data_IF_574272688046
#
_entry.id   IF_574272688046
#
_cell.length_a   1.000
_cell.length_b   1.000
_cell.length_c   1.000
_cell.angle_alpha   90.00
_cell.angle_beta   90.00
_cell.angle_gamma   90.00
#
_symmetry.space_group_name_H-M   'P 1'
#
loop_
_entity.id
_entity.type
_entity.pdbx_description
1 polymer ?
#
# COMPACT_ATOMS: atom_id res chain seq x y z
N UNK A 1 -11.47 -3.53 -34.82
CA UNK A 1 -12.65 -3.70 -34.55
C UNK A 1 -12.64 -5.32 -33.64
N UNK A 2 -12.64 -6.58 -33.97
CA UNK A 2 -12.51 -7.51 -33.13
C UNK A 2 -11.79 -8.04 -31.65
N UNK A 3 -10.44 -7.24 -32.41
CA UNK A 3 -8.76 -6.90 -31.80
C UNK A 3 -9.26 -5.77 -30.49
N UNK A 4 -9.78 -4.58 -30.66
CA UNK A 4 -10.20 -4.13 -29.88
C UNK A 4 -11.12 -4.08 -28.99
N UNK A 5 -12.37 -4.91 -29.39
CA UNK A 5 -12.85 -5.21 -28.37
C UNK A 5 -12.31 -6.55 -27.26
N UNK A 6 -11.89 -7.62 -28.01
CA UNK A 6 -11.29 -8.12 -27.18
C UNK A 6 -9.99 -7.38 -26.03
N UNK A 7 -9.31 -7.04 -26.66
CA UNK A 7 -8.50 -5.73 -25.95
C UNK A 7 -9.33 -4.98 -24.65
N UNK A 8 -10.33 -4.00 -24.90
CA UNK A 8 -11.42 -3.93 -24.25
C UNK A 8 -12.34 -4.91 -22.99
N UNK A 9 -12.45 -6.10 -23.12
CA UNK A 9 -12.98 -6.86 -22.83
C UNK A 9 -12.16 -7.25 -22.38
N UNK A 10 -11.09 -8.01 -21.60
CA UNK A 10 -9.92 -8.14 -21.31
C UNK A 10 -9.59 -6.95 -20.22
N UNK A 11 -9.19 -5.56 -20.75
CA UNK A 11 -8.99 -4.27 -19.67
C UNK A 11 -10.26 -4.09 -18.41
N UNK A 12 -11.42 -4.58 -18.95
CA UNK A 12 -12.56 -4.58 -17.93
C UNK A 12 -12.61 -5.62 -16.89
N UNK A 13 -12.19 -6.87 -17.47
CA UNK A 13 -11.90 -8.09 -16.81
C UNK A 13 -11.08 -8.54 -15.81
N UNK A 14 -9.61 -7.51 -15.86
CA UNK A 14 -8.45 -6.81 -15.42
C UNK A 14 -9.33 -5.98 -14.36
N UNK A 15 -9.92 -4.83 -14.69
CA UNK A 15 -10.15 -4.25 -13.35
C UNK A 15 -11.07 -5.07 -12.66
N UNK A 16 -11.69 -5.86 -13.12
CA UNK A 16 -12.65 -6.59 -11.97
C UNK A 16 -12.06 -6.97 -11.04
N UNK A 17 -11.15 -7.58 -11.35
CA UNK A 17 -10.10 -8.46 -9.87
C UNK A 17 -9.02 -7.38 -9.00
N UNK A 18 -9.29 -6.22 -8.86
CA UNK A 18 -8.65 -5.27 -8.52
C UNK A 18 -9.57 -4.68 -8.04
N UNK A 19 -11.53 -4.67 -8.02
CA UNK A 19 -12.03 -4.20 -6.90
C UNK A 19 -12.19 -4.24 -5.79
N UNK A 20 -12.12 -3.08 -4.83
CA UNK A 20 -12.02 -2.98 -3.22
C UNK A 20 -13.43 -4.12 -2.56
N UNK A 21 -13.35 -5.09 -1.78
CA UNK A 21 -14.45 -5.63 -1.34
C UNK A 21 -14.58 -4.84 0.10
N UNK A 22 -15.67 -4.10 -0.16
CA UNK A 22 -15.84 -3.48 1.25
C UNK A 22 -16.49 -4.53 2.38
N UNK A 23 -17.11 -5.71 1.99
CA UNK A 23 -17.34 -6.91 3.07
C UNK A 23 -16.64 -7.45 3.96
N UNK A 24 -15.20 -7.67 3.47
CA UNK A 24 -13.99 -7.97 3.90
C UNK A 24 -13.90 -7.58 5.06
N UNK A 25 -13.98 -6.36 5.24
CA UNK A 25 -13.54 -5.63 6.39
C UNK A 25 -14.23 -5.83 7.64
N UNK A 26 -12.77 -6.57 8.72
CA UNK A 26 -13.49 -6.67 10.10
C UNK A 26 -13.15 -5.28 11.18
N UNK A 27 -13.71 -5.47 12.58
CA UNK A 27 -13.54 -4.18 13.62
C UNK A 27 -12.84 -5.05 14.17
N UNK A 28 -11.45 -4.22 14.19
CA UNK A 28 -10.29 -4.35 15.01
C UNK A 28 -9.95 -3.04 16.12
N UNK A 29 -9.52 -3.51 17.32
CA UNK A 29 -8.77 -2.11 18.20
C UNK A 29 -7.46 -2.87 18.47
N UNK A 30 -6.85 -2.00 18.29
CA UNK A 30 -5.47 -1.64 17.97
C UNK A 30 -5.22 -0.64 19.71
N UNK A 31 -4.02 -1.25 20.33
CA UNK A 31 -3.48 -0.24 21.32
C UNK A 31 -1.69 0.16 21.31
N UNK A 32 -1.93 1.61 21.83
CA UNK A 32 -0.81 2.03 21.55
C UNK A 32 -0.03 3.05 22.85
N UNK A 33 0.83 2.87 23.34
CA UNK A 33 1.32 3.65 24.95
C UNK A 33 0.18 4.70 25.18
N UNK A 34 -0.75 3.50 25.63
CA UNK A 34 -2.12 3.80 26.61
C UNK A 34 -3.33 4.16 25.89
N UNK A 35 -3.58 4.28 24.62
CA UNK A 35 -4.19 4.77 23.63
C UNK A 35 -4.65 3.49 22.92
N UNK A 36 -6.19 3.80 22.75
CA UNK A 36 -7.10 2.24 21.47
C UNK A 36 -8.11 3.46 20.59
N UNK A 37 -7.67 2.65 19.53
CA UNK A 37 -8.10 2.73 18.74
C UNK A 37 -8.79 1.31 18.21
N UNK A 38 -10.30 1.88 17.49
CA UNK A 38 -10.99 0.75 17.19
C UNK A 38 -11.36 1.43 15.44
N UNK A 39 -10.98 0.56 14.73
CA UNK A 39 -11.18 0.89 13.14
C UNK A 39 -11.65 -0.69 12.37
N UNK A 40 -12.39 -0.31 11.17
CA UNK A 40 -12.68 -1.50 10.25
C UNK A 40 -11.43 -1.54 9.53
N UNK A 41 -10.78 -3.13 9.48
CA UNK A 41 -9.31 -2.85 9.06
C UNK A 41 -9.70 -4.51 7.59
N UNK A 42 -9.19 -4.39 6.98
CA UNK A 42 -8.71 -4.93 5.79
C UNK A 42 -7.54 -5.31 5.25
N UNK A 43 -7.44 -6.36 5.76
CA UNK A 43 -5.48 -7.20 5.54
C UNK A 43 -5.65 -7.88 4.32
N UNK A 44 -4.25 -7.98 3.98
CA UNK A 44 -3.63 -8.39 2.69
C UNK A 44 -4.32 -8.36 1.68
N UNK A 45 -4.78 -7.85 1.30
CA UNK A 45 -4.95 -6.70 -0.27
C UNK A 45 -4.03 -7.06 -1.56
N UNK A 46 -4.46 -7.75 -2.15
CA UNK A 46 -3.15 -7.88 -3.50
C UNK A 46 -4.17 -6.83 -4.27
N UNK A 47 -2.83 -5.68 -4.62
CA UNK A 47 -3.31 -4.41 -5.08
C UNK A 47 -2.69 -4.48 -6.66
N UNK A 48 -2.07 -5.65 -6.96
CA UNK A 48 -2.13 -5.79 -8.72
C UNK A 48 -2.10 -7.33 -9.08
N UNK A 49 -2.26 -7.79 -10.13
CA UNK A 49 -2.70 -8.82 -11.13
C UNK A 49 -2.16 -9.71 -10.90
N UNK A 50 -0.62 -9.51 -10.75
CA UNK A 50 0.63 -10.63 -11.34
C UNK A 50 1.56 -10.26 -10.21
N UNK A 51 1.70 -10.16 -9.15
CA UNK A 51 2.40 -9.73 -7.83
C UNK A 51 3.41 -10.87 -8.23
N UNK A 52 4.96 -10.46 -8.00
CA UNK A 52 5.53 -10.82 -8.54
C UNK A 52 6.54 -11.22 -6.89
N UNK A 53 6.02 -10.86 -5.96
CA UNK A 53 6.69 -11.11 -4.70
C UNK A 53 5.37 -11.18 -3.55
N UNK A 54 5.10 -11.77 -2.51
CA UNK A 54 4.41 -12.02 -1.74
C UNK A 54 3.75 -10.90 -0.38
N UNK A 55 5.06 -9.54 -0.71
CA UNK A 55 4.70 -8.86 0.17
C UNK A 55 3.97 -7.42 -0.48
N UNK A 56 4.07 -7.94 -2.32
CA UNK A 56 2.39 -7.22 -3.11
C UNK A 56 1.62 -6.53 -2.36
N UNK A 57 1.21 -6.62 -1.22
CA UNK A 57 0.21 -6.64 -0.12
C UNK A 57 -0.61 -5.04 0.40
N UNK A 58 -1.39 -4.78 0.10
CA UNK A 58 -1.65 -3.72 1.61
C UNK A 58 -2.77 -3.65 2.52
N UNK A 59 -2.70 -2.94 3.50
CA UNK A 59 -3.57 -2.91 4.31
C UNK A 59 -4.61 -1.98 4.45
N UNK A 60 -5.97 -1.59 4.99
CA UNK A 60 -6.76 -0.58 4.83
C UNK A 60 -6.93 -0.60 6.28
N UNK A 61 -7.23 0.93 6.94
CA UNK A 61 -7.47 1.14 8.29
C UNK A 61 -8.71 2.54 7.74
N UNK A 62 -9.74 1.68 8.42
CA UNK A 62 -10.99 3.17 8.38
C UNK A 62 -11.15 3.16 9.81
N UNK A 63 -11.01 4.35 10.57
CA UNK A 63 -11.53 4.83 12.04
C UNK A 63 -13.03 4.34 12.21
N UNK A 64 -13.50 3.33 12.84
CA UNK A 64 -14.78 2.76 13.22
C UNK A 64 -16.10 3.90 13.04
N UNK A 65 -15.78 4.98 13.57
CA UNK A 65 -16.61 6.35 13.95
C UNK A 65 -17.61 6.38 12.40
N UNK A 66 -16.57 6.49 11.61
CA UNK A 66 -16.89 6.49 10.10
C UNK A 66 -18.18 6.16 9.86
N UNK A 67 -18.39 4.66 10.47
CA UNK A 67 -19.63 3.99 9.85
C UNK A 67 -20.59 4.60 10.47
N UNK A 68 -20.84 4.93 11.60
CA UNK A 68 -21.54 5.51 12.07
C UNK A 68 -21.76 6.68 11.81
N UNK A 69 -21.62 7.48 10.47
CA UNK A 69 -21.64 9.19 10.18
C UNK A 69 -20.85 10.24 11.14
N UNK A 70 -19.87 9.35 11.88
CA UNK A 70 -19.21 10.28 12.95
C UNK A 70 -18.19 11.10 11.94
N UNK A 71 -17.19 11.92 13.26
CA UNK A 71 -16.08 12.71 12.48
C UNK A 71 -15.02 12.85 13.53
N UNK A 72 -14.02 13.24 12.70
CA UNK A 72 -12.39 12.80 13.56
C UNK A 72 -11.85 14.39 13.13
N UNK A 73 -11.09 15.04 13.92
CA UNK A 73 -10.38 16.47 13.20
C UNK A 73 -11.35 16.99 12.12
N UNK A 74 -12.85 17.03 12.29
CA UNK A 74 -13.41 18.06 10.60
C UNK A 74 -13.60 16.73 9.68
N UNK A 75 -13.12 15.70 9.78
CA UNK A 75 -12.75 14.83 8.83
C UNK A 75 -14.29 13.92 8.84
N UNK A 76 -14.94 13.27 7.62
CA UNK A 76 -16.29 12.40 7.37
C UNK A 76 -15.47 10.90 6.20
N UNK A 77 -16.40 9.71 6.70
CA UNK A 77 -16.06 9.05 5.82
C UNK A 77 -15.73 9.33 4.59
N UNK A 78 -16.27 10.13 3.79
CA UNK A 78 -15.48 10.81 2.33
C UNK A 78 -15.03 11.76 2.36
N UNK A 79 -14.70 12.72 3.31
CA UNK A 79 -13.79 13.70 3.19
C UNK A 79 -12.09 13.77 3.68
N UNK A 80 -12.01 12.39 4.99
CA UNK A 80 -10.73 11.88 5.35
C UNK A 80 -9.95 12.04 4.24
N UNK A 81 -8.58 12.51 4.59
CA UNK A 81 -7.64 11.87 3.47
C UNK A 81 -7.08 10.95 3.93
N UNK A 82 -6.21 10.32 2.82
CA UNK A 82 -5.92 8.76 2.83
C UNK A 82 -4.24 8.99 3.31
N UNK A 83 -4.12 8.58 4.09
CA UNK A 83 -2.34 8.58 4.61
C UNK A 83 -1.85 7.27 4.06
N UNK A 84 -0.99 7.24 3.28
CA UNK A 84 -0.01 6.23 2.67
C UNK A 84 1.75 5.84 3.48
N UNK A 85 1.67 5.37 4.22
CA UNK A 85 3.11 5.52 4.65
C UNK A 85 3.67 4.10 4.32
N UNK A 86 4.89 3.52 4.54
CA UNK A 86 6.00 2.90 4.12
C UNK A 86 6.92 2.91 4.92
N UNK A 87 7.54 1.36 4.96
CA UNK A 87 8.27 0.55 5.72
C UNK A 87 9.66 0.67 5.51
N UNK A 88 10.14 1.12 4.48
CA UNK A 88 11.11 0.78 3.83
C UNK A 88 12.09 1.67 4.32
N UNK A 89 13.25 0.57 4.74
CA UNK A 89 14.35 1.01 5.50
C UNK A 89 15.95 0.70 4.36
N UNK A 90 16.83 1.35 3.97
CA UNK A 90 18.00 0.84 3.34
C UNK A 90 17.71 0.37 2.03
N UNK A 91 16.58 0.40 1.29
CA UNK A 91 15.71 -0.20 0.10
C UNK A 91 15.34 -1.71 0.32
N UNK A 92 15.25 -2.28 1.42
CA UNK A 92 14.87 -3.38 1.90
C UNK A 92 13.56 -3.55 1.80
N UNK A 93 12.70 -4.52 1.24
CA UNK A 93 11.56 -4.97 1.30
C UNK A 93 10.37 -4.42 2.42
N UNK A 94 9.87 -3.21 2.58
CA UNK A 94 8.54 -2.93 3.26
C UNK A 94 7.15 -3.51 3.15
N UNK A 95 7.15 -4.66 4.02
CA UNK A 95 5.68 -5.14 4.74
C UNK A 95 5.02 -3.94 4.73
N UNK A 96 3.66 -4.12 4.52
CA UNK A 96 2.59 -3.59 5.07
C UNK A 96 2.25 -3.87 6.39
N UNK A 97 2.48 -2.99 7.05
CA UNK A 97 2.36 -3.05 8.00
C UNK A 97 0.97 -2.44 9.35
N UNK A 98 0.39 -3.22 10.67
CA UNK A 98 -0.56 -2.64 11.33
C UNK A 98 -0.26 -0.85 12.33
N UNK A 99 -1.56 -0.70 12.54
CA UNK A 99 -1.65 0.25 13.91
C UNK A 99 -0.94 -0.54 15.11
N UNK A 100 0.11 0.25 15.69
CA UNK A 100 0.97 -0.51 17.18
C UNK A 100 1.95 0.62 17.42
N UNK A 101 2.92 0.11 18.67
CA UNK A 101 3.82 0.64 18.42
C UNK A 101 4.91 0.75 17.85
N UNK A 102 5.94 1.59 17.33
CA UNK A 102 7.02 1.41 17.19
C UNK A 102 8.40 0.81 17.66
N UNK A 103 8.75 -0.03 17.34
CA UNK A 103 9.76 -1.02 18.17
C UNK A 103 11.10 0.08 18.73
N UNK A 104 11.38 1.01 17.74
CA UNK A 104 12.69 1.42 18.44
C UNK A 104 12.34 2.99 19.41
N UNK A 105 10.84 3.25 19.23
CA UNK A 105 10.90 4.60 19.97
C UNK A 105 9.75 4.27 21.35
N UNK A 106 9.36 3.49 20.96
CA UNK A 106 7.93 2.87 22.13
C UNK A 106 6.80 3.75 21.83
N UNK A 107 6.76 4.65 21.11
CA UNK A 107 5.74 5.62 20.82
C UNK A 107 4.83 4.96 19.92
N UNK A 108 3.56 5.21 19.39
CA UNK A 108 2.48 4.76 18.40
C UNK A 108 3.10 4.99 16.80
N UNK A 109 3.23 3.90 16.31
CA UNK A 109 3.85 4.12 15.18
C UNK A 109 2.89 5.36 13.73
N UNK A 110 2.57 5.42 12.62
CA UNK A 110 2.62 6.35 11.70
C UNK A 110 1.10 6.18 11.41
N UNK A 111 0.46 4.93 11.38
CA UNK A 111 -0.40 4.35 11.33
C UNK A 111 -1.35 4.93 12.45
N UNK A 112 -0.93 4.43 13.61
CA UNK A 112 -1.43 4.62 14.69
C UNK A 112 -1.98 6.25 15.22
N UNK A 113 -0.78 7.12 14.71
CA UNK A 113 -1.10 8.25 14.77
C UNK A 113 -2.20 9.06 13.45
N UNK A 114 -2.15 8.63 12.57
CA UNK A 114 -2.93 9.10 11.39
C UNK A 114 -4.09 8.58 11.29
N UNK A 115 -4.61 7.42 12.19
CA UNK A 115 -5.86 7.46 12.08
C UNK A 115 -6.64 8.10 13.40
N UNK A 116 -5.79 8.11 14.65
CA UNK A 116 -6.20 8.98 16.07
C UNK A 116 -6.64 10.96 15.24
N UNK A 117 -5.66 11.06 14.56
CA UNK A 117 -6.17 12.35 13.33
C UNK A 117 -7.26 12.41 12.14
N UNK A 118 -7.73 11.22 12.17
CA UNK A 118 -9.50 10.69 11.08
C UNK A 118 -8.77 10.87 9.66
N UNK A 119 -7.58 10.22 9.81
CA UNK A 119 -6.96 10.11 8.64
C UNK A 119 -7.35 8.07 8.04
N UNK A 120 -7.61 7.97 6.92
CA UNK A 120 -8.02 6.88 6.44
C UNK A 120 -6.81 6.13 6.23
N UNK A 121 -6.07 4.99 6.37
CA UNK A 121 -5.01 4.47 6.03
C UNK A 121 -4.68 3.52 5.07
N UNK A 122 -3.96 3.56 4.30
CA UNK A 122 -3.22 2.73 2.86
C UNK A 122 -1.91 1.97 3.53
N UNK A 123 -2.01 0.92 3.66
CA UNK A 123 -0.16 0.49 4.30
C UNK A 123 0.15 -0.52 3.49
N UNK A 124 0.90 0.19 2.32
CA UNK A 124 1.69 -0.78 1.25
C UNK A 124 2.66 -1.34 1.50
N UNK A 125 2.93 -2.71 1.51
CA UNK A 125 3.75 -3.42 1.37
C UNK A 125 4.60 -3.57 -0.22
N UNK A 126 5.70 -3.11 -0.26
CA UNK A 126 6.74 -2.73 -1.66
C UNK A 126 8.08 -3.92 -1.74
N UNK A 127 8.29 -4.44 -2.96
CA UNK A 127 9.62 -5.32 -3.01
C UNK A 127 10.65 -4.40 -2.58
N UNK A 128 11.82 -4.81 -2.10
CA UNK A 128 13.12 -4.45 -2.17
C UNK A 128 14.33 -4.59 -2.63
N UNK A 129 15.14 -4.45 -2.14
CA UNK A 129 16.46 -4.65 -3.28
C UNK A 129 16.73 -6.41 -2.89
N UNK A 130 16.30 -6.88 -2.21
CA UNK A 130 16.93 -8.28 -1.97
C UNK A 130 15.24 -9.47 -2.27
N UNK A 131 14.80 -8.41 -2.30
CA UNK A 131 13.06 -9.78 -2.65
C UNK A 131 13.56 -10.65 -4.20
N UNK A 132 13.31 -11.87 -3.70
CA UNK A 132 13.81 -13.01 -4.41
C UNK A 132 15.02 -13.60 -4.44
N UNK A 133 15.53 -12.83 -3.77
CA UNK A 133 17.08 -13.67 -2.84
C UNK A 133 16.74 -14.58 -2.52
N UNK A 134 17.63 -15.71 -2.47
CA UNK A 134 17.82 -17.15 -1.28
C UNK A 134 18.18 -16.73 -0.02
N UNK A 135 17.37 -17.10 1.00
CA UNK A 135 17.94 -16.29 2.26
C UNK A 135 19.40 -16.93 2.92
N UNK A 136 20.43 -18.05 2.03
CA UNK A 136 21.15 -18.17 2.17
C UNK A 136 22.62 -17.03 1.45
N UNK A 137 22.21 -15.91 0.88
CA UNK A 137 22.80 -14.83 0.31
C UNK A 137 22.97 -13.51 0.99
N UNK A 138 22.81 -13.77 2.33
CA UNK A 138 22.70 -12.81 3.13
C UNK A 138 24.17 -12.36 3.95
N UNK A 139 23.95 -10.99 4.02
CA UNK A 139 25.61 -10.63 4.53
C UNK A 139 25.14 -10.42 6.52
N UNK A 140 25.95 -10.89 7.20
CA UNK A 140 25.56 -10.49 8.76
C UNK A 140 25.71 -9.65 8.95
N UNK A 141 23.78 -9.68 9.80
CA UNK A 141 23.34 -8.15 10.33
C UNK A 141 22.19 -8.07 10.30
N UNK A 142 21.81 -7.99 9.42
CA UNK A 142 20.00 -7.96 9.01
C UNK A 142 18.57 -8.85 9.20
N UNK A 143 18.40 -8.85 9.82
CA UNK A 143 16.93 -9.71 10.03
C UNK A 143 16.14 -9.66 8.28
N UNK A 144 16.31 -10.64 7.86
CA UNK A 144 15.52 -11.14 6.94
C UNK A 144 14.04 -11.15 7.35
N UNK A 145 13.04 -10.17 7.36
CA UNK A 145 11.82 -10.99 7.49
C UNK A 145 11.75 -11.79 5.78
N UNK A 146 11.21 -13.31 6.05
CA UNK A 146 11.38 -14.12 5.18
C UNK A 146 9.54 -14.11 4.33
N UNK A 147 9.56 -12.72 3.78
CA UNK A 147 8.24 -12.41 2.95
C UNK A 147 8.45 -12.71 1.63
N UNK A 148 9.63 -12.92 0.88
CA UNK A 148 9.82 -12.95 -0.17
C UNK A 148 9.98 -15.06 -0.68
N UNK A 149 9.12 -15.03 -1.70
CA UNK A 149 9.27 -16.29 -2.50
C UNK A 149 11.15 -16.86 -2.83
N UNK A 150 11.64 -17.93 -1.82
CA UNK A 150 12.76 -18.34 -2.34
C UNK A 150 12.86 -18.97 -3.45
N UNK A 151 12.61 -18.19 -4.74
CA UNK A 151 12.62 -18.58 -5.84
C UNK A 151 14.03 -18.74 -6.59
N UNK A 152 15.15 -17.82 -6.50
CA UNK A 152 16.47 -17.12 -6.97
C UNK A 152 16.15 -16.45 -7.84
N UNK A 153 14.79 -16.06 -8.04
CA UNK A 153 15.01 -15.01 -9.05
C UNK A 153 14.39 -13.02 -8.80
N UNK A 154 15.38 -12.77 -8.70
CA UNK A 154 15.79 -10.88 -8.27
C UNK A 154 14.55 -10.51 -8.83
N UNK A 155 13.88 -10.42 -8.24
CA UNK A 155 12.17 -9.64 -8.36
C UNK A 155 12.45 -7.97 -7.55
N UNK A 156 12.74 -7.44 -6.58
CA UNK A 156 13.23 -5.96 -6.42
C UNK A 156 14.75 -4.90 -6.99
N UNK A 157 14.80 -5.17 -8.08
CA UNK A 157 15.68 -4.42 -8.36
C UNK A 157 15.40 -3.08 -8.96
N UNK A 158 15.88 -2.16 -9.24
CA UNK A 158 15.10 -0.75 -9.47
C UNK A 158 15.15 -0.79 -10.89
N UNK A 159 13.93 -0.13 -11.37
CA UNK A 159 12.90 0.46 -10.34
C UNK A 159 11.91 -0.45 -9.54
N UNK A 160 11.43 -1.40 -9.48
CA UNK A 160 10.41 -1.78 -8.42
C UNK A 160 9.79 -1.39 -7.84
N UNK A 161 10.70 -1.06 -6.11
CA UNK A 161 9.92 -0.41 -5.62
C UNK A 161 9.23 0.69 -5.56
N UNK A 162 9.32 1.48 -6.56
CA UNK A 162 8.95 2.85 -6.99
C UNK A 162 7.63 2.46 -7.95
N UNK A 163 7.45 1.09 -8.81
CA UNK A 163 6.65 0.54 -9.55
C UNK A 163 5.37 0.23 -8.63
N UNK A 164 5.88 -0.34 -7.62
CA UNK A 164 4.74 -0.95 -6.06
C UNK A 164 4.40 0.52 -5.49
N UNK A 165 4.67 1.56 -5.06
CA UNK A 165 4.69 2.68 -4.44
C UNK A 165 3.37 3.44 -5.82
N UNK A 166 3.45 3.32 -6.77
CA UNK A 166 3.11 3.81 -8.00
C UNK A 166 1.77 3.09 -8.07
N UNK A 167 1.56 1.71 -8.15
CA UNK A 167 0.54 0.57 -8.12
C UNK A 167 -0.32 0.88 -6.81
N UNK A 168 0.50 1.07 -5.38
CA UNK A 168 -0.42 1.12 -4.73
C UNK A 168 -1.43 2.31 -4.69
N UNK A 169 -1.20 3.77 -5.42
CA UNK A 169 -1.22 4.81 -5.39
C UNK A 169 -2.72 4.67 -6.46
N UNK A 170 -2.23 4.01 -7.77
CA UNK A 170 -3.60 3.54 -8.22
C UNK A 170 -4.64 2.46 -8.27
N UNK A 171 -4.42 1.77 -7.46
CA UNK A 171 -5.10 1.10 -6.81
C UNK A 171 -6.15 1.56 -5.84
N UNK A 172 -5.85 2.73 -5.03
CA UNK A 172 -6.77 3.90 -4.40
C UNK A 172 -7.56 4.27 -4.96
N UNK A 173 -7.25 4.75 -6.33
CA UNK A 173 -8.21 5.72 -7.27
C UNK A 173 -8.70 4.93 -7.97
N UNK A 174 -7.83 3.73 -8.61
CA UNK A 174 -9.05 2.67 -9.15
C UNK A 174 -10.45 2.41 -8.08
N UNK A 175 -9.85 2.31 -6.93
CA UNK A 175 -11.52 1.95 -5.94
C UNK A 175 -12.00 3.41 -5.24
N UNK A 176 -12.30 4.14 -6.52
CA UNK A 176 -12.61 5.66 -5.71
C UNK A 176 -13.99 5.19 -5.53
N UNK A 177 -14.65 6.29 -4.55
CA UNK A 177 -16.15 5.64 -3.99
C UNK A 177 -16.29 4.48 -3.44
N UNK A 178 -15.37 3.30 -3.22
CA UNK A 178 -15.17 2.16 -2.65
C UNK A 178 -14.63 2.22 -1.38
N UNK A 179 -13.39 2.62 -1.51
CA UNK A 179 -12.51 3.12 -0.44
C UNK A 179 -13.40 4.12 0.12
N UNK A 180 -13.46 3.95 1.31
CA UNK A 180 -13.68 4.95 2.43
C UNK A 180 -12.24 6.49 2.48
N UNK A 181 -12.80 7.57 2.43
CA UNK A 181 -11.74 8.26 2.10
C UNK A 181 -11.88 9.30 1.29
N UNK A 182 -11.26 10.19 0.75
CA UNK A 182 -11.01 11.12 -0.39
C UNK A 182 -9.91 11.05 -1.51
N UNK A 183 -9.54 9.85 -2.42
CA UNK A 183 -8.41 9.29 -2.94
C UNK A 183 -7.98 10.37 -3.95
N UNK A 184 -8.61 11.53 -3.87
CA UNK A 184 -7.68 12.66 -4.58
C UNK A 184 -6.95 13.02 -3.61
N UNK A 185 -6.97 13.06 -1.87
CA UNK A 185 -6.39 13.36 -1.49
C UNK A 185 -5.20 12.15 -0.45
N UNK A 186 -4.20 12.49 -1.27
CA UNK A 186 -3.29 11.19 -0.79
C UNK A 186 -2.30 11.97 -0.04
N UNK A 187 -1.58 11.32 1.15
CA UNK A 187 -0.52 11.80 1.73
C UNK A 187 0.31 10.51 1.73
N UNK A 188 1.37 10.81 1.39
CA UNK A 188 2.58 9.78 1.70
C UNK A 188 3.14 10.15 2.29
N UNK A 189 4.03 9.29 3.34
CA UNK A 189 4.74 9.35 4.14
C UNK A 189 6.11 7.87 4.60
N UNK A 190 7.32 8.69 4.37
CA UNK A 190 8.45 8.11 4.55
C UNK A 190 9.65 7.92 5.00
N UNK A 191 10.76 7.17 6.18
CA UNK A 191 11.88 8.16 6.20
C UNK A 191 13.11 7.41 5.65
N UNK A 192 14.08 8.23 5.42
CA UNK A 192 15.69 7.54 4.83
C UNK A 192 15.19 7.06 3.25
N UNK A 193 15.37 6.20 3.28
CA UNK A 193 14.85 5.44 1.46
C UNK A 193 13.56 5.36 1.74
N UNK A 194 12.61 5.70 2.18
CA UNK A 194 11.43 5.19 1.90
C UNK A 194 10.93 7.06 1.49
N UNK A 195 10.92 7.84 2.16
CA UNK A 195 11.32 9.14 2.03
C UNK A 195 11.81 9.61 0.82
N UNK A 196 12.54 9.08 0.68
CA UNK A 196 13.85 9.65 -0.81
C UNK A 196 12.28 8.85 -1.76
N UNK A 197 12.12 7.74 -2.06
CA UNK A 197 11.36 7.13 -2.69
C UNK A 197 9.68 7.52 -3.14
N UNK A 198 9.20 7.65 -1.40
CA UNK A 198 8.16 8.40 -2.25
C UNK A 198 8.20 9.99 -2.72
N UNK A 199 9.22 10.77 -2.54
CA UNK A 199 9.69 12.47 -3.38
C UNK A 199 10.00 11.59 -4.66
N UNK A 200 10.47 10.58 -4.81
CA UNK A 200 10.77 10.07 -6.42
C UNK A 200 9.68 10.18 -7.20
N UNK A 201 8.76 9.13 -6.47
CA UNK A 201 7.44 8.90 -6.75
C UNK A 201 6.21 10.08 -7.08
N UNK A 202 6.47 10.96 -6.27
CA UNK A 202 5.91 11.94 -6.51
C UNK A 202 6.40 13.16 -7.59
N UNK A 203 7.43 12.93 -7.69
CA UNK A 203 8.20 13.98 -8.95
C UNK A 203 8.03 13.23 -10.23
N UNK A 204 8.31 11.90 -10.11
CA UNK A 204 8.32 11.44 -11.61
C UNK A 204 6.61 11.13 -12.13
N UNK A 205 5.59 11.14 -10.97
CA UNK A 205 4.10 11.42 -11.43
C UNK A 205 3.94 10.34 -12.60
N UNK A 206 2.86 10.82 -13.51
CA UNK A 206 2.55 9.65 -14.77
C UNK A 206 3.48 9.77 -15.63
N UNK A 207 5.28 9.63 -15.59
CA UNK A 207 6.13 8.96 -16.13
C UNK A 207 6.08 8.07 -16.73
N UNK A 208 5.91 7.84 -18.59
CA UNK A 208 6.17 6.66 -19.43
C UNK A 208 6.85 5.54 -19.07
N UNK A 209 8.16 6.24 -18.64
CA UNK A 209 9.17 4.88 -18.36
C UNK A 209 8.86 4.00 -17.40
N UNK A 210 7.75 4.41 -16.08
CA UNK A 210 6.81 3.32 -15.63
C UNK A 210 6.03 2.48 -16.19
N UNK A 211 5.52 2.79 -17.29
CA UNK A 211 4.07 2.10 -17.67
C UNK A 211 4.94 0.39 -18.20
N UNK A 212 5.90 0.23 -18.63
CA UNK A 212 5.86 -1.16 -19.06
C UNK A 212 5.88 -2.14 -17.78
N UNK A 213 6.93 -1.52 -16.46
CA UNK A 213 6.62 -2.11 -15.56
C UNK A 213 5.19 -2.13 -14.48
N UNK A 214 4.55 -1.40 -14.72
CA UNK A 214 3.41 -1.23 -13.89
C UNK A 214 2.46 -1.98 -14.81
N UNK A 215 2.68 -2.30 -16.11
CA UNK A 215 1.63 -3.29 -17.04
C UNK A 215 2.51 -4.67 -16.48
N UNK A 216 3.53 -5.09 -16.18
CA UNK A 216 4.03 -6.34 -15.82
C UNK A 216 3.52 -6.81 -14.54
N UNK A 217 3.28 -6.29 -13.95
CA UNK A 217 2.96 -6.77 -12.53
C UNK A 217 1.42 -6.60 -12.34
N UNK A 218 0.53 -5.65 -13.45
CA UNK A 218 -0.98 -5.66 -13.84
C UNK A 218 -1.52 -4.57 -12.83
N UNK A 219 -0.64 -3.95 -12.67
CA UNK A 219 -1.60 -3.03 -12.00
C UNK A 219 -2.52 -1.75 -12.32
N UNK A 220 -3.44 -1.68 -11.35
CA UNK A 220 -4.28 -0.67 -11.99
C UNK A 220 -4.21 0.34 -13.22
N UNK A 221 -4.85 0.59 -14.51
CA UNK A 221 -5.30 1.06 -15.55
C UNK A 221 -5.82 2.86 -15.32
N UNK A 222 -4.76 3.16 -13.98
CA UNK A 222 -5.30 5.12 -12.96
C UNK A 222 -4.12 5.91 -13.37
N UNK A 223 -4.50 7.09 -13.41
CA UNK A 223 -3.08 7.83 -13.01
C UNK A 223 -2.60 8.14 -11.15
N UNK A 224 -1.80 8.40 -11.28
CA UNK A 224 -1.08 8.99 -10.06
C UNK A 224 -1.49 10.00 -9.29
#
# INVERSE_FOLDING_TARGET
MKQDYKEYEEKIKMNDNLKFDAERGETRTYEAAGKKITCRAYLGIVYCERPADPVQKLNIFVPEVYDRGGMIGGYTKLTAPIFVPNTVGGYLPGPAEEPGLNIRTGMPNSIFAALEHGCVVVSGGVRGRTSGMKSTEFFEGGKVDDTGQDNGKMVGKAPALIVDMKAVIRYIRHNRGLIPGNTERIITSGTSAGGALYALAGASGNSRDYVPYLKEIGAADERE
#
